data_IF_405233868793
#
_entry.id   IF_405233868793
#
_cell.length_a   1.000
_cell.length_b   1.000
_cell.length_c   1.000
_cell.angle_alpha   90.00
_cell.angle_beta   90.00
_cell.angle_gamma   90.00
#
_symmetry.space_group_name_H-M   'P 1'
#
loop_
_entity.id
_entity.type
_entity.pdbx_description
1 polymer ?
#
# COMPACT_ATOMS: atom_id res chain seq x y z
N UNK A 1 -2.16 -4.12 21.02
CA UNK A 1 -1.95 -4.18 19.06
C UNK A 1 -1.88 -5.58 19.10
N UNK A 2 -1.75 -6.88 18.17
CA UNK A 2 -1.47 -8.12 18.03
C UNK A 2 -0.68 -7.67 16.60
N UNK A 3 0.36 -8.20 16.35
CA UNK A 3 0.79 -8.28 15.09
C UNK A 3 1.51 -9.25 14.36
N UNK A 4 0.49 -10.13 15.05
CA UNK A 4 0.69 -11.83 14.75
C UNK A 4 -0.52 -12.35 14.82
N UNK A 5 -0.57 -13.42 13.89
CA UNK A 5 -1.85 -13.92 14.04
C UNK A 5 -1.66 -15.72 13.45
N UNK A 6 -2.09 -16.24 13.28
CA UNK A 6 -2.38 -17.58 12.95
C UNK A 6 -2.95 -17.77 11.57
N UNK A 7 -3.09 -19.05 10.73
CA UNK A 7 -3.91 -19.19 9.20
C UNK A 7 -4.82 -19.92 9.60
N UNK A 8 -4.94 -20.87 11.43
CA UNK A 8 -6.01 -20.82 11.42
C UNK A 8 -7.27 -19.81 12.08
N UNK A 9 -6.70 -18.96 12.56
CA UNK A 9 -7.88 -17.57 12.72
C UNK A 9 -7.75 -16.95 11.57
N UNK A 10 -7.07 -16.55 10.45
CA UNK A 10 -7.19 -15.91 9.54
C UNK A 10 -8.35 -16.81 8.74
N UNK A 11 -8.16 -17.63 8.62
CA UNK A 11 -9.40 -18.92 7.84
C UNK A 11 -10.92 -18.66 8.12
N UNK A 12 -10.92 -18.28 9.68
CA UNK A 12 -12.00 -18.35 10.76
C UNK A 12 -12.71 -17.38 10.60
N UNK A 13 -11.88 -16.17 11.20
CA UNK A 13 -11.89 -14.99 11.58
C UNK A 13 -11.96 -13.30 10.82
N UNK A 14 -10.89 -13.64 9.64
CA UNK A 14 -11.02 -12.69 8.42
C UNK A 14 -11.74 -12.01 8.54
N UNK A 15 -11.80 -10.40 8.78
CA UNK A 15 -13.22 -9.67 8.47
C UNK A 15 -13.91 -9.80 6.83
N UNK A 16 -12.67 -9.74 6.54
CA UNK A 16 -13.11 -9.61 4.40
C UNK A 16 -12.71 -11.01 3.69
N UNK A 17 -11.93 -11.91 3.92
CA UNK A 17 -11.98 -12.85 3.38
C UNK A 17 -12.05 -14.32 4.49
N UNK A 18 -12.45 -14.08 5.37
CA UNK A 18 -12.74 -15.50 6.41
C UNK A 18 -14.02 -16.43 5.87
N UNK A 19 -13.95 -17.07 6.97
CA UNK A 19 -15.10 -17.93 7.01
C UNK A 19 -16.27 -18.34 5.89
N UNK A 20 -14.96 -18.62 4.67
CA UNK A 20 -15.45 -19.45 3.38
C UNK A 20 -16.33 -18.73 2.57
N UNK A 21 -15.68 -17.15 2.61
CA UNK A 21 -16.52 -16.58 1.82
C UNK A 21 -16.04 -16.71 0.01
N UNK A 22 -16.63 -16.76 -0.48
CA UNK A 22 -16.64 -16.81 -1.96
C UNK A 22 -15.78 -15.19 -2.99
N UNK A 23 -15.09 -15.30 -3.81
CA UNK A 23 -14.13 -14.81 -4.62
C UNK A 23 -15.13 -13.56 -4.81
N UNK A 24 -16.17 -14.09 -5.47
CA UNK A 24 -17.25 -12.74 -6.43
C UNK A 24 -17.25 -11.54 -5.00
N UNK A 25 -17.61 -12.18 -4.06
CA UNK A 25 -18.05 -11.04 -2.60
C UNK A 25 -16.31 -10.22 -2.23
N UNK A 26 -15.50 -11.30 -1.95
CA UNK A 26 -14.34 -10.31 -1.66
C UNK A 26 -14.26 -9.15 -2.94
N UNK A 27 -14.04 -9.66 -3.97
CA UNK A 27 -13.37 -9.25 -5.37
C UNK A 27 -14.61 -7.42 -5.21
N UNK A 28 -16.17 -7.79 -5.07
CA UNK A 28 -16.75 -6.26 -5.27
C UNK A 28 -16.78 -5.58 -4.04
N UNK A 29 -16.26 -5.64 -2.61
CA UNK A 29 -16.25 -5.23 -1.41
C UNK A 29 -14.69 -4.45 -1.59
N UNK A 30 -13.90 -5.69 -2.79
CA UNK A 30 -12.97 -4.90 -2.08
C UNK A 30 -12.09 -3.94 -3.41
N UNK A 31 -13.01 -3.72 -4.77
CA UNK A 31 -13.01 -2.45 -5.36
C UNK A 31 -13.81 -1.25 -4.92
N UNK A 32 -15.32 -1.84 -4.03
CA UNK A 32 -15.86 -0.59 -3.89
C UNK A 32 -14.92 0.20 -2.66
N UNK A 33 -14.42 -0.50 -1.36
CA UNK A 33 -13.79 0.06 -1.02
C UNK A 33 -12.44 0.68 -1.03
N UNK A 34 -11.56 0.44 -2.28
CA UNK A 34 -10.87 1.02 -2.76
C UNK A 34 -11.24 2.39 -3.23
N UNK A 35 -12.09 2.47 -4.30
CA UNK A 35 -12.08 4.01 -4.65
C UNK A 35 -13.01 4.73 -3.63
N UNK A 36 -12.85 4.01 -2.64
CA UNK A 36 -13.05 5.28 -1.37
C UNK A 36 -12.08 5.91 -0.88
N UNK A 37 -11.19 5.08 -0.83
CA UNK A 37 -9.55 5.60 -0.07
C UNK A 37 -8.80 6.72 -1.23
N UNK A 38 -8.47 7.51 0.08
CA UNK A 38 -7.77 8.43 -0.60
C UNK A 38 -6.14 8.07 -1.06
N UNK A 39 -4.93 8.37 -1.53
CA UNK A 39 -3.52 7.79 -1.90
C UNK A 39 -2.95 7.86 -0.36
N UNK A 40 -2.27 7.72 -0.11
CA UNK A 40 -1.29 7.23 1.10
C UNK A 40 -0.34 8.29 0.86
N UNK A 41 -0.33 9.25 2.08
CA UNK A 41 -0.11 10.79 2.41
C UNK A 41 1.97 10.15 1.64
N UNK A 42 2.65 8.85 1.96
CA UNK A 42 3.93 9.02 1.77
C UNK A 42 3.88 8.08 0.40
N UNK A 43 2.80 7.42 -0.38
CA UNK A 43 3.05 7.18 -1.48
C UNK A 43 4.02 7.27 -2.42
N UNK A 44 4.13 9.12 -2.73
CA UNK A 44 5.04 9.33 -3.81
C UNK A 44 6.71 9.33 -3.60
N UNK A 45 6.95 9.46 -2.19
CA UNK A 45 8.13 9.41 -2.12
C UNK A 45 8.45 8.01 -1.35
N UNK A 46 7.67 7.02 -0.97
CA UNK A 46 7.86 5.87 -0.36
C UNK A 46 8.41 4.54 -2.34
N UNK A 47 7.46 5.24 -3.42
CA UNK A 47 7.51 4.29 -4.48
C UNK A 47 8.94 4.71 -5.12
N UNK A 48 9.17 5.84 -4.92
CA UNK A 48 10.48 6.17 -5.61
C UNK A 48 12.12 5.43 -4.92
N UNK A 49 11.91 5.83 -3.54
CA UNK A 49 13.03 5.17 -2.87
C UNK A 49 12.95 3.53 -2.65
N UNK A 50 11.35 2.82 -2.49
CA UNK A 50 11.61 1.58 -2.36
C UNK A 50 11.64 0.88 -3.50
N UNK A 51 11.49 1.04 -4.70
CA UNK A 51 11.48 0.93 -6.33
C UNK A 51 13.67 0.46 -6.42
N UNK A 52 14.25 1.69 -5.42
CA UNK A 52 15.91 1.36 -5.59
C UNK A 52 16.18 0.39 -4.36
N UNK A 53 15.57 -0.37 -3.50
CA UNK A 53 16.07 -1.17 -2.84
C UNK A 53 16.21 -0.45 -1.06
N UNK A 54 15.67 0.84 -1.50
CA UNK A 54 15.97 1.72 -0.39
C UNK A 54 16.57 2.99 -0.39
N UNK A 55 17.10 2.46 -1.94
CA UNK A 55 18.92 3.80 -2.03
C UNK A 55 17.91 5.13 -2.27
N UNK A 56 18.44 6.18 -1.89
CA UNK A 56 17.56 7.69 -1.94
C UNK A 56 18.21 7.89 -3.47
N UNK A 57 17.83 8.93 -4.22
CA UNK A 57 17.85 9.55 -5.70
C UNK A 57 19.53 10.21 -5.57
N UNK A 58 20.26 9.78 -6.22
CA UNK A 58 21.60 10.57 -6.66
C UNK A 58 21.23 12.51 -6.19
N UNK A 59 22.72 12.77 -5.84
CA UNK A 59 22.54 14.44 -5.37
C UNK A 59 22.45 14.88 -6.20
N UNK A 60 22.29 16.43 -6.40
CA UNK A 60 22.60 17.29 -7.46
C UNK A 60 24.00 17.52 -7.44
N UNK A 61 24.00 18.10 -8.45
CA UNK A 61 25.58 19.09 -8.75
C UNK A 61 26.02 19.65 -7.58
N UNK A 62 25.57 20.18 -6.35
CA UNK A 62 25.79 20.62 -5.25
C UNK A 62 25.84 19.56 -3.78
N UNK A 63 25.19 18.76 -4.45
CA UNK A 63 25.22 17.53 -3.38
C UNK A 63 23.89 17.11 -2.78
N UNK A 64 22.84 18.11 -3.18
CA UNK A 64 21.19 17.87 -2.46
C UNK A 64 20.54 16.87 -3.04
N UNK A 65 19.85 15.96 -2.38
CA UNK A 65 19.15 14.72 -2.58
C UNK A 65 17.01 15.50 -2.84
N UNK A 66 16.60 15.68 -3.74
CA UNK A 66 15.40 15.65 -3.86
C UNK A 66 14.80 14.46 -4.39
N UNK A 67 13.45 14.46 -3.72
CA UNK A 67 12.25 13.77 -4.22
C UNK A 67 11.70 14.76 -4.77
N UNK A 68 11.11 13.80 -6.22
CA UNK A 68 10.22 14.14 -7.24
C UNK A 68 9.22 14.37 -6.82
N UNK A 69 8.02 15.01 -6.33
CA UNK A 69 6.71 15.43 -6.39
C UNK A 69 5.59 15.69 -7.51
N UNK A 70 5.21 14.78 -8.43
CA UNK A 70 4.37 15.36 -9.71
C UNK A 70 2.90 16.30 -8.98
N UNK A 71 2.77 17.45 -9.97
CA UNK A 71 1.95 18.27 -9.64
C UNK A 71 0.87 17.80 -10.76
N UNK A 72 -0.34 17.38 -9.85
CA UNK A 72 -2.01 16.96 -10.74
C UNK A 72 -1.32 15.75 -11.62
N UNK A 73 -0.63 14.87 -11.35
CA UNK A 73 0.17 13.59 -12.01
C UNK A 73 -0.21 12.71 -11.08
N UNK A 74 -1.03 11.72 -10.94
CA UNK A 74 -1.16 10.44 -10.28
C UNK A 74 -1.90 9.31 -10.67
#
# INVERSE_FOLDING_TARGET
FAWESTVGEQKAKNVHVGGGKPREDFVEMRETRDASLGMPKLIVPSLQVNMRAGNMPEPDDKGDVFLKIPVNKL
#
